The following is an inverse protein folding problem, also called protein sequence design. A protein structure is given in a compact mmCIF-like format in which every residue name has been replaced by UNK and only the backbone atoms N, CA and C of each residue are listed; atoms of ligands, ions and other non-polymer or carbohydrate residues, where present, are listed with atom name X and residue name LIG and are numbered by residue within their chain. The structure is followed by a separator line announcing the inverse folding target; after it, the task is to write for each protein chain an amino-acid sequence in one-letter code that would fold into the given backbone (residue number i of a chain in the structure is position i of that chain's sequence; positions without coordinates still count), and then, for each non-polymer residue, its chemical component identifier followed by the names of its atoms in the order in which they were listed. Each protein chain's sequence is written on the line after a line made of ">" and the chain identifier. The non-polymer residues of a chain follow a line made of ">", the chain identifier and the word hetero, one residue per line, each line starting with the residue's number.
data_IF_243618316033
#
_entry.id   IF_243618316033
#
_cell.length_a   1.000
_cell.length_b   1.000
_cell.length_c   1.000
_cell.angle_alpha   90.00
_cell.angle_beta   90.00
_cell.angle_gamma   90.00
#
_symmetry.space_group_name_H-M   'P 1'
#
loop_
_entity.id
_entity.type
_entity.pdbx_description
1 polymer ?
#
# COMPACT_ATOMS: atom_id res chain seq x y z
N UNK A 1 6.81 9.54 25.76
CA UNK A 1 6.39 8.16 24.86
C UNK A 1 6.79 8.89 23.23
N UNK A 2 8.47 8.90 22.91
CA UNK A 2 8.55 10.03 21.93
C UNK A 2 9.54 8.38 21.16
N UNK A 3 9.90 6.84 21.67
CA UNK A 3 10.63 6.40 21.18
C UNK A 3 9.68 5.97 19.65
N UNK A 4 8.89 5.52 19.58
CA UNK A 4 8.45 4.54 18.42
C UNK A 4 8.26 5.55 17.59
N UNK A 5 7.84 6.59 17.07
CA UNK A 5 7.80 7.35 15.94
C UNK A 5 9.15 7.93 15.27
N UNK A 6 10.26 8.12 16.67
CA UNK A 6 11.61 8.09 15.94
C UNK A 6 12.35 7.04 15.12
N UNK A 7 11.40 5.60 15.84
CA UNK A 7 12.02 4.53 15.08
C UNK A 7 11.38 4.30 13.55
N UNK A 8 10.11 4.52 13.67
CA UNK A 8 9.53 4.25 12.11
C UNK A 8 9.88 5.65 11.28
N UNK A 9 10.25 6.74 11.25
CA UNK A 9 11.07 7.36 10.84
C UNK A 9 12.35 7.06 9.87
N UNK A 10 13.21 7.09 10.99
CA UNK A 10 14.39 6.26 10.85
C UNK A 10 14.67 5.14 9.87
N UNK A 11 13.79 4.29 10.11
CA UNK A 11 13.03 2.71 9.17
C UNK A 11 13.37 3.32 8.18
N UNK A 12 12.19 4.21 7.69
CA UNK A 12 11.51 4.75 6.66
C UNK A 12 13.01 5.69 6.18
N UNK A 13 13.79 6.42 6.58
CA UNK A 13 15.00 7.34 6.16
C UNK A 13 16.61 5.65 5.52
N UNK A 14 16.28 5.26 6.25
CA UNK A 14 17.14 3.79 5.38
C UNK A 14 16.87 3.45 4.54
N UNK A 15 15.29 3.32 4.41
CA UNK A 15 15.15 2.35 3.17
C UNK A 15 14.87 3.78 1.77
N UNK A 16 14.46 4.68 2.07
CA UNK A 16 15.18 6.08 1.13
C UNK A 16 16.11 6.28 0.57
N UNK A 17 16.73 6.37 1.75
CA UNK A 17 18.50 6.60 1.32
C UNK A 17 19.08 5.42 0.29
N UNK A 18 18.67 4.23 0.99
CA UNK A 18 19.13 2.94 -0.11
C UNK A 18 18.55 3.27 -1.46
N UNK A 19 17.35 3.51 -1.61
CA UNK A 19 16.80 3.09 -2.70
C UNK A 19 17.22 4.35 -3.59
N UNK A 20 17.35 5.67 -2.91
CA UNK A 20 17.64 6.84 -3.74
C UNK A 20 19.19 6.79 -4.17
N UNK A 21 20.10 6.30 -3.45
CA UNK A 21 21.87 6.04 -3.76
C UNK A 21 21.48 5.02 -4.71
N UNK A 22 20.64 4.12 -5.05
CA UNK A 22 20.46 3.05 -6.34
C UNK A 22 19.91 3.44 -7.27
N UNK A 23 19.57 5.13 -7.19
CA UNK A 23 18.64 5.37 -8.55
C UNK A 23 19.71 6.08 -9.24
N UNK A 24 20.41 5.51 -10.26
CA UNK A 24 21.87 6.88 -10.33
C UNK A 24 21.44 7.39 -11.63
N UNK A 25 20.14 7.03 -12.56
CA UNK A 25 19.58 7.63 -13.23
C UNK A 25 18.61 8.52 -13.39
N UNK A 26 18.06 8.82 -11.91
CA UNK A 26 16.90 9.65 -11.53
C UNK A 26 15.75 9.51 -12.13
N UNK A 27 15.62 8.09 -12.78
CA UNK A 27 14.16 8.22 -13.40
C UNK A 27 13.12 6.98 -12.76
N UNK A 28 13.97 6.47 -11.87
CA UNK A 28 12.15 5.58 -10.57
C UNK A 28 11.41 6.91 -10.24
N UNK A 29 10.69 5.97 -10.27
CA UNK A 29 9.20 7.42 -9.87
C UNK A 29 8.80 6.83 -8.49
N UNK A 30 10.45 7.42 -7.56
CA UNK A 30 9.93 7.38 -6.34
C UNK A 30 10.37 8.86 -5.40
N UNK A 31 9.58 8.74 -4.25
CA UNK A 31 10.17 10.05 -3.47
C UNK A 31 11.67 10.20 -3.36
N UNK A 32 12.36 11.54 -3.44
CA UNK A 32 13.36 11.57 -3.06
C UNK A 32 13.33 12.59 -1.79
N UNK A 33 14.36 11.71 -0.70
CA UNK A 33 14.81 12.26 0.14
C UNK A 33 16.15 13.26 0.46
N UNK A 34 15.99 14.84 0.63
CA UNK A 34 16.89 15.73 0.65
C UNK A 34 17.84 15.55 1.85
N UNK A 35 17.09 15.43 2.98
CA UNK A 35 17.84 15.91 4.37
C UNK A 35 17.14 15.40 5.48
N UNK A 36 17.56 14.78 6.46
CA UNK A 36 16.91 14.34 7.73
C UNK A 36 17.86 15.00 9.10
N UNK A 37 16.87 15.50 9.65
CA UNK A 37 17.08 16.28 11.12
C UNK A 37 16.47 15.52 12.26
N UNK A 38 16.94 16.05 13.29
CA UNK A 38 16.33 16.01 15.12
C UNK A 38 15.85 17.72 15.10
N UNK A 39 14.27 17.49 15.46
CA UNK A 39 14.11 18.96 16.09
C UNK A 39 13.47 18.53 16.95
N UNK A 40 13.10 18.86 18.36
CA UNK A 40 12.85 18.98 19.35
C UNK A 40 11.81 17.17 19.76
N UNK A 41 12.92 16.44 19.94
CA UNK A 41 12.71 15.23 19.94
C UNK A 41 11.90 14.11 18.55
N UNK A 42 11.72 15.33 17.34
CA UNK A 42 11.11 14.31 16.30
C UNK A 42 12.40 14.61 15.62
N UNK A 43 12.55 13.18 15.06
CA UNK A 43 13.35 12.19 13.64
C UNK A 43 12.29 13.35 12.18
N UNK A 44 12.99 14.36 11.51
CA UNK A 44 11.98 15.12 10.72
C UNK A 44 12.85 14.36 9.22
N UNK A 45 12.00 13.91 8.28
CA UNK A 45 12.64 13.64 6.86
C UNK A 45 12.23 15.06 5.68
N UNK A 46 13.16 15.31 5.14
CA UNK A 46 13.14 16.34 3.93
C UNK A 46 13.06 16.04 2.76
N UNK A 47 11.62 16.06 2.07
CA UNK A 47 11.66 15.44 0.76
C UNK A 47 11.31 16.68 -0.16
N UNK A 48 11.66 16.69 -1.62
CA UNK A 48 11.35 17.02 -2.93
C UNK A 48 10.05 17.13 -2.81
N UNK A 49 9.72 18.65 -2.96
CA UNK A 49 8.21 19.27 -2.97
C UNK A 49 7.50 18.72 -4.54
N UNK A 50 6.39 18.09 -4.24
CA UNK A 50 5.41 17.75 -5.60
C UNK A 50 4.19 19.02 -5.87
N UNK A 51 4.34 19.84 -6.57
CA UNK A 51 3.24 20.72 -6.80
C UNK A 51 1.82 19.72 -7.04
N UNK A 52 2.05 18.99 -7.90
CA UNK A 52 0.86 17.83 -8.64
C UNK A 52 -0.16 17.60 -7.87
N UNK A 53 0.27 17.24 -6.25
CA UNK A 53 -0.72 16.62 -5.51
C UNK A 53 -1.08 15.39 -5.71
N UNK A 54 -1.94 14.88 -5.12
CA UNK A 54 -2.29 13.29 -4.63
C UNK A 54 -2.98 13.02 -5.97
N UNK A 55 -2.76 11.68 -6.27
CA UNK A 55 -3.50 10.92 -7.42
C UNK A 55 -5.09 10.59 -7.04
N UNK A 56 -5.85 11.17 -7.83
CA UNK A 56 -7.26 11.75 -7.16
C UNK A 56 -8.01 10.88 -8.96
N UNK A 57 -9.34 10.22 -8.40
CA UNK A 57 -9.80 9.98 -9.33
C UNK A 57 -10.58 10.89 -10.33
N UNK A 58 -10.56 11.34 -11.61
CA UNK A 58 -10.87 12.18 -12.14
C UNK A 58 -12.49 12.20 -12.56
N UNK A 59 -13.71 12.74 -12.28
CA UNK A 59 -15.01 12.56 -12.11
C UNK A 59 -15.45 12.82 -13.30
N UNK A 60 -14.66 13.84 -14.11
CA UNK A 60 -15.49 14.74 -15.43
C UNK A 60 -14.67 14.58 -16.57
N UNK A 61 -13.99 13.32 -17.01
CA UNK A 61 -13.54 12.86 -17.99
C UNK A 61 -13.95 11.74 -19.17
N UNK A 62 -13.86 11.91 -20.35
CA UNK A 62 -14.74 10.74 -21.09
C UNK A 62 -13.44 9.42 -20.90
N UNK A 63 -14.08 7.96 -21.74
CA UNK A 63 -13.31 7.04 -21.10
C UNK A 63 -12.62 7.15 -21.89
N UNK A 64 -12.39 7.45 -22.76
CA UNK A 64 -10.25 7.61 -24.02
C UNK A 64 -9.76 8.27 -22.84
N UNK A 65 -9.89 8.89 -22.36
CA UNK A 65 -8.77 10.20 -21.61
C UNK A 65 -8.21 9.19 -20.35
N UNK A 66 -9.47 8.77 -19.80
CA UNK A 66 -9.62 7.63 -18.55
C UNK A 66 -8.32 6.49 -18.59
N UNK A 67 -8.77 5.90 -20.14
CA UNK A 67 -7.88 4.82 -20.36
C UNK A 67 -5.91 5.27 -20.50
N UNK A 68 -6.03 6.67 -21.02
CA UNK A 68 -5.11 7.13 -21.18
C UNK A 68 -4.01 7.16 -19.47
N UNK A 69 -4.79 8.16 -18.89
CA UNK A 69 -4.29 8.20 -17.61
C UNK A 69 -4.04 6.94 -16.77
N UNK A 70 -4.93 5.97 -16.92
CA UNK A 70 -4.96 4.71 -15.95
C UNK A 70 -3.39 4.01 -17.03
N UNK A 71 -3.39 3.60 -18.13
CA UNK A 71 -1.95 3.79 -18.98
C UNK A 71 -0.84 3.96 -18.26
N UNK A 72 -0.22 5.81 -18.31
CA UNK A 72 0.41 6.31 -17.71
C UNK A 72 1.03 6.05 -16.31
N UNK A 73 -0.68 6.07 -15.63
CA UNK A 73 0.39 5.68 -13.73
C UNK A 73 0.13 4.25 -14.41
N UNK A 74 0.17 2.82 -14.92
CA UNK A 74 0.39 1.63 -14.99
C UNK A 74 1.86 1.68 -15.75
N UNK A 75 2.17 2.34 -16.52
CA UNK A 75 3.63 2.34 -16.71
C UNK A 75 4.30 2.68 -15.68
N UNK A 76 4.60 3.98 -15.13
CA UNK A 76 5.29 4.56 -14.02
C UNK A 76 5.64 3.66 -12.76
N UNK A 77 3.66 3.54 -12.03
CA UNK A 77 4.05 2.61 -11.31
C UNK A 77 4.70 1.18 -11.13
N UNK A 78 4.75 0.81 -12.62
CA UNK A 78 5.21 -0.98 -12.52
C UNK A 78 6.41 -0.50 -12.93
N UNK A 79 7.70 0.70 -13.23
CA UNK A 79 8.86 1.05 -13.27
C UNK A 79 9.30 1.08 -11.91
N UNK A 80 8.47 1.79 -10.93
CA UNK A 80 8.75 1.67 -9.63
C UNK A 80 8.68 0.72 -8.39
N UNK A 81 8.02 -0.42 -9.18
CA UNK A 81 7.52 -1.38 -8.39
C UNK A 81 8.31 -2.57 -8.60
N UNK A 82 8.87 -2.95 -10.02
CA UNK A 82 9.75 -3.55 -10.21
C UNK A 82 11.27 -2.95 -9.83
N UNK A 83 11.44 -2.18 -9.73
CA UNK A 83 12.88 -1.51 -8.95
C UNK A 83 12.68 -2.05 -7.93
N UNK A 84 11.99 -1.36 -6.56
CA UNK A 84 11.67 -1.71 -5.50
C UNK A 84 12.10 -3.28 -4.85
N UNK A 85 10.76 -4.04 -5.84
CA UNK A 85 11.19 -5.52 -5.85
C UNK A 85 12.87 -5.86 -6.37
N UNK A 86 14.00 -5.16 -7.21
CA UNK A 86 14.48 -6.24 -7.06
C UNK A 86 15.63 -5.25 -6.17
N UNK A 87 15.36 -4.05 -5.30
CA UNK A 87 15.89 -3.53 -4.02
C UNK A 87 15.32 -4.66 -2.99
N UNK A 88 14.74 -5.76 -3.23
CA UNK A 88 14.26 -6.21 -1.53
C UNK A 88 13.36 -5.72 -1.00
N UNK A 89 12.17 -4.66 -1.41
CA UNK A 89 11.90 -3.66 -0.68
C UNK A 89 10.19 -3.72 -1.04
N UNK A 90 9.37 -4.60 0.05
CA UNK A 90 8.02 -4.61 0.02
C UNK A 90 7.05 -3.16 0.44
N UNK A 91 6.40 -2.52 -0.57
CA UNK A 91 5.83 -0.85 0.06
C UNK A 91 5.05 -1.17 0.95
N UNK A 92 3.60 -2.18 1.22
CA UNK A 92 2.91 -2.74 1.76
C UNK A 92 2.21 -1.65 2.11
N UNK A 93 2.33 -0.23 1.51
CA UNK A 93 0.88 0.20 1.64
C UNK A 93 0.75 1.00 0.35
N UNK A 94 0.28 0.66 -0.55
CA UNK A 94 0.51 1.65 -1.58
C UNK A 94 -1.38 1.76 -2.21
N UNK A 95 -1.90 2.74 -2.18
CA UNK A 95 -2.35 3.37 -2.29
C UNK A 95 -2.70 5.02 -3.11
N UNK A 96 -4.23 5.39 -3.49
CA UNK A 96 -4.10 6.88 -4.12
C UNK A 96 -3.32 7.82 -3.61
N UNK A 97 -3.58 7.64 -2.21
CA UNK A 97 -3.14 9.22 -1.31
C UNK A 97 -1.87 8.66 -1.59
N UNK A 98 -0.70 7.49 -1.35
CA UNK A 98 0.70 7.65 -1.58
C UNK A 98 1.34 7.37 -2.55
N UNK A 99 0.71 8.36 -3.91
CA UNK A 99 0.95 8.52 -5.35
C UNK A 99 1.05 10.27 -5.55
N UNK A 100 2.02 11.12 -5.99
CA UNK A 100 1.93 11.92 -6.20
C UNK A 100 2.31 12.45 -7.21
N UNK A 101 1.94 13.16 -7.89
CA UNK A 101 1.86 14.12 -9.42
C UNK A 101 3.09 15.45 -8.86
N UNK A 102 4.47 15.20 -9.71
CA UNK A 102 5.29 15.94 -9.92
C UNK A 102 4.71 17.26 -10.34
N UNK A 103 3.87 17.69 -10.61
CA UNK A 103 3.72 19.09 -11.39
C UNK A 103 1.74 18.84 -11.84
N UNK A 104 1.09 19.96 -11.72
CA UNK A 104 -0.32 20.15 -11.80
C UNK A 104 -0.53 19.82 -13.35
N UNK A 105 0.18 19.93 -14.42
CA UNK A 105 0.27 19.96 -15.66
C UNK A 105 0.97 18.63 -16.48
N UNK A 106 1.74 17.93 -15.57
CA UNK A 106 2.27 16.41 -16.31
C UNK A 106 1.39 15.51 -15.62
N UNK A 107 1.76 14.48 -15.90
CA UNK A 107 0.94 12.66 -15.59
C UNK A 107 2.81 12.14 -14.71
N UNK A 108 3.59 13.05 -14.81
CA UNK A 108 5.01 12.30 -13.98
C UNK A 108 4.60 11.94 -12.21
N UNK A 109 4.55 10.76 -12.21
CA UNK A 109 4.29 10.60 -10.75
C UNK A 109 5.21 9.74 -9.93
N UNK A 110 4.87 9.76 -8.42
CA UNK A 110 6.22 9.34 -7.61
C UNK A 110 5.28 9.09 -6.32
N UNK A 111 5.73 7.78 -6.23
CA UNK A 111 5.41 6.96 -4.92
C UNK A 111 5.85 7.54 -3.36
N UNK A 112 5.10 7.92 -2.79
CA UNK A 112 5.68 7.91 -1.41
C UNK A 112 5.18 7.22 -0.33
N UNK A 113 5.96 7.49 1.40
CA UNK A 113 5.72 7.05 2.17
C UNK A 113 5.97 5.12 2.11
N UNK A 114 7.46 5.73 2.44
CA UNK A 114 7.94 4.25 2.73
C UNK A 114 8.06 3.55 4.36
N UNK A 115 7.12 4.74 5.26
CA UNK A 115 7.14 4.25 6.47
C UNK A 115 6.81 2.93 6.76
N UNK A 116 5.94 2.23 6.44
CA UNK A 116 5.11 0.79 6.22
C UNK A 116 6.18 -0.05 5.50
N UNK A 117 6.92 0.18 4.84
CA UNK A 117 7.73 -0.45 3.84
C UNK A 117 8.58 -1.54 4.74
N UNK A 118 8.39 -2.88 3.99
CA UNK A 118 9.83 -3.64 4.88
C UNK A 118 10.29 -4.66 3.65
N UNK A 119 11.41 -5.23 4.73
CA UNK A 119 12.33 -5.93 3.85
C UNK A 119 11.41 -7.52 3.64
N UNK A 120 12.02 -8.29 2.92
CA UNK A 120 11.68 -9.79 2.20
C UNK A 120 12.01 -10.23 3.27
N UNK A 121 13.24 -10.32 4.26
CA UNK A 121 13.68 -10.99 5.69
C UNK A 121 12.61 -10.56 6.73
N UNK A 122 12.19 -9.48 6.59
CA UNK A 122 11.12 -8.62 7.66
C UNK A 122 9.87 -9.21 7.81
N UNK A 123 9.23 -10.19 6.62
CA UNK A 123 7.99 -10.61 6.41
C UNK A 123 7.65 -11.29 7.84
N UNK A 124 8.64 -12.08 8.32
CA UNK A 124 8.29 -13.32 8.88
C UNK A 124 7.83 -12.78 10.66
N UNK A 125 7.78 -10.91 10.51
CA UNK A 125 7.13 -10.75 12.01
C UNK A 125 6.40 -9.75 11.85
N UNK A 126 5.96 -9.62 10.50
CA UNK A 126 4.36 -9.26 10.13
C UNK A 126 3.63 -10.21 9.85
N UNK A 127 3.95 -11.53 9.46
CA UNK A 127 3.40 -13.09 9.43
C UNK A 127 2.27 -12.73 10.60
N UNK A 128 2.34 -12.62 11.92
CA UNK A 128 1.48 -12.83 12.80
C UNK A 128 0.35 -11.41 13.08
N UNK A 129 0.34 -10.77 12.58
CA UNK A 129 -0.21 -9.41 13.10
C UNK A 129 -1.18 -8.86 12.18
N UNK A 130 -0.62 -9.00 10.62
CA UNK A 130 -1.58 -9.28 9.40
C UNK A 130 -1.99 -7.82 9.24
N UNK A 131 -2.03 -6.95 9.87
CA UNK A 131 -2.01 -5.31 9.83
C UNK A 131 -1.32 -4.49 8.67
N UNK A 132 -0.93 -4.94 7.42
CA UNK A 132 -0.06 -4.49 6.44
C UNK A 132 -1.91 -4.28 5.64
N UNK A 133 -1.02 -2.79 4.11
CA UNK A 133 -1.74 -2.60 3.66
C UNK A 133 -3.07 -2.09 3.60
N UNK A 134 -3.52 -0.90 3.58
CA UNK A 134 -4.76 0.10 3.49
C UNK A 134 -6.13 -0.83 3.02
N UNK A 135 -6.73 -0.77 3.97
CA UNK A 135 -7.88 -2.36 3.84
C UNK A 135 -8.47 -2.65 2.66
N UNK A 136 -8.50 -1.45 2.21
CA UNK A 136 -9.43 -1.58 0.44
C UNK A 136 -8.21 -1.89 -0.34
N UNK A 137 -7.27 -1.72 -0.57
CA UNK A 137 -5.60 -2.38 -1.57
C UNK A 137 -5.18 -3.48 -0.46
N UNK A 138 -5.80 -4.03 0.34
CA UNK A 138 -5.20 -5.13 0.88
C UNK A 138 -5.37 -6.45 0.11
N UNK A 139 -4.30 -7.20 0.11
CA UNK A 139 -4.09 -8.58 -0.67
C UNK A 139 -4.87 -9.87 0.26
N UNK A 140 -5.76 -10.75 -0.15
CA UNK A 140 -6.79 -11.87 -0.26
C UNK A 140 -5.29 -12.87 0.79
N UNK A 141 -4.49 -12.93 0.12
CA UNK A 141 -3.25 -13.51 0.76
C UNK A 141 -3.20 -12.57 2.64
N UNK A 142 -3.11 -11.92 2.25
CA UNK A 142 -2.71 -11.24 3.78
C UNK A 142 -4.02 -11.32 5.12
N UNK A 143 -5.44 -11.13 3.74
CA UNK A 143 -6.65 -10.95 4.96
C UNK A 143 -6.68 -12.33 5.39
N UNK A 144 -6.17 -13.29 4.65
CA UNK A 144 -6.08 -14.76 4.94
C UNK A 144 -5.28 -15.56 6.27
N UNK A 145 -4.39 -14.36 6.28
CA UNK A 145 -3.08 -14.90 7.17
C UNK A 145 -2.36 -16.18 6.93
N UNK A 146 -2.07 -15.73 5.20
CA UNK A 146 -1.27 -16.25 4.33
C UNK A 146 0.28 -16.09 4.43
N UNK A 147 1.35 -16.96 3.69
CA UNK A 147 2.80 -16.60 3.28
C UNK A 147 2.00 -15.26 2.30
N UNK A 148 2.92 -14.15 2.53
CA UNK A 148 2.86 -13.14 1.59
C UNK A 148 4.21 -12.22 1.45
N UNK A 149 4.72 -11.74 -0.14
CA UNK A 149 5.69 -11.64 -0.26
C UNK A 149 5.54 -9.86 -1.38
N UNK A 150 6.58 -9.37 -2.40
CA UNK A 150 5.78 -8.45 -3.73
C UNK A 150 4.78 -8.72 -4.25
N UNK A 151 4.06 -9.53 -4.43
CA UNK A 151 3.08 -10.30 -4.88
C UNK A 151 1.53 -9.29 -4.40
N UNK A 152 1.64 -8.76 -2.93
CA UNK A 152 0.50 -7.91 -2.42
C UNK A 152 0.55 -6.26 -2.77
N UNK A 153 1.61 -6.09 -3.49
CA UNK A 153 1.77 -4.67 -4.18
C UNK A 153 1.15 -4.30 -5.49
N UNK A 154 1.21 -5.67 -5.61
CA UNK A 154 0.88 -5.95 -7.17
C UNK A 154 -0.93 -6.13 -7.11
N UNK A 155 -1.04 -6.69 -5.82
CA UNK A 155 -2.54 -6.63 -5.78
C UNK A 155 -3.48 -4.81 -5.78
N UNK A 156 -2.84 -4.46 -5.02
CA UNK A 156 -3.30 -2.89 -4.48
C UNK A 156 -2.93 -2.37 -5.59
N UNK A 157 -1.36 -2.51 -6.64
CA UNK A 157 -1.66 -2.00 -7.97
C UNK A 157 -2.70 -1.68 -8.90
N UNK A 158 -3.20 -3.52 -8.91
CA UNK A 158 -4.46 -3.67 -9.87
C UNK A 158 -5.84 -2.52 -9.14
N UNK A 159 -5.82 -2.74 -8.30
CA UNK A 159 -7.26 -1.69 -7.30
C UNK A 159 -6.95 -0.50 -7.54
N UNK A 160 -6.11 -0.26 -7.93
CA UNK A 160 -5.68 1.32 -7.54
C UNK A 160 -5.75 1.73 -9.34
N UNK A 161 -5.40 0.64 -10.24
CA UNK A 161 -5.88 1.18 -11.48
C UNK A 161 -7.20 0.57 -12.05
N UNK A 162 -7.51 -0.47 -11.03
CA UNK A 162 -9.65 -0.38 -11.08
C UNK A 162 -10.48 0.71 -10.40
N UNK A 163 -9.88 1.63 -9.66
CA UNK A 163 -10.47 2.90 -8.99
C UNK A 163 -10.48 3.60 -9.90
N UNK A 164 -9.02 4.21 -10.41
CA UNK A 164 -9.05 5.29 -11.77
C UNK A 164 -9.73 5.14 -12.60
N UNK A 165 -10.15 3.22 -13.20
CA UNK A 165 -11.50 3.20 -14.30
C UNK A 165 -12.74 3.52 -14.01
N UNK A 166 -12.72 3.06 -13.04
CA UNK A 166 -14.27 2.75 -12.38
C UNK A 166 -15.01 4.07 -11.49
N UNK A 167 -13.80 4.61 -11.22
CA UNK A 167 -14.11 6.44 -10.12
C UNK A 167 -14.72 6.12 -8.58
N UNK A 168 -14.17 4.83 -7.89
CA UNK A 168 -14.24 4.35 -6.90
C UNK A 168 -13.51 2.82 -6.58
N UNK A 169 -13.46 2.63 -5.19
CA UNK A 169 -12.48 1.31 -5.03
C UNK A 169 -13.50 0.09 -5.62
N UNK A 170 -12.68 -0.96 -6.03
CA UNK A 170 -12.86 -1.88 -7.01
C UNK A 170 -13.93 -2.97 -5.76
N UNK A 171 -13.24 -2.81 -4.47
CA UNK A 171 -14.03 -3.74 -3.50
C UNK A 171 -13.98 -2.33 -2.00
N UNK A 172 -15.21 -2.79 -1.62
CA UNK A 172 -16.07 -1.30 -0.80
C UNK A 172 -16.07 -2.42 0.49
N UNK A 173 -15.29 -2.53 1.78
CA UNK A 173 -16.06 -2.76 3.39
C UNK A 173 -15.14 -2.23 4.22
N UNK A 174 -15.29 -1.72 5.52
CA UNK A 174 -14.74 -1.25 6.35
C UNK A 174 -14.92 -2.94 7.56
N UNK A 175 -14.37 -4.00 6.81
CA UNK A 175 -14.03 -5.33 7.78
C UNK A 175 -13.47 -5.95 6.47
N UNK A 176 -12.84 -6.95 7.18
CA UNK A 176 -11.75 -7.51 6.64
C UNK A 176 -12.75 -8.94 6.48
N UNK A 177 -14.00 -9.09 6.63
CA UNK A 177 -15.05 -10.48 5.64
C UNK A 177 -15.58 -9.53 4.54
N UNK A 178 -16.36 -9.10 4.68
CA UNK A 178 -16.65 -7.99 3.90
C UNK A 178 -15.62 -8.00 2.44
N UNK A 179 -14.64 -7.45 2.66
CA UNK A 179 -13.34 -7.25 1.62
C UNK A 179 -13.19 -8.67 1.04
N UNK A 180 -13.11 -10.00 1.41
CA UNK A 180 -13.07 -11.28 0.74
C UNK A 180 -14.66 -11.94 0.08
N UNK A 181 -16.04 -11.23 0.84
CA UNK A 181 -17.23 -11.29 0.14
C UNK A 181 -16.83 -10.64 -1.30
N UNK A 182 -16.81 -9.05 -1.28
CA UNK A 182 -16.75 -8.19 -2.29
C UNK A 182 -15.86 -8.96 -3.55
N UNK A 183 -14.71 -9.27 -2.95
CA UNK A 183 -13.34 -10.39 -4.07
C UNK A 183 -14.09 -11.78 -4.69
N UNK A 184 -14.39 -12.48 -3.59
CA UNK A 184 -15.78 -13.78 -4.38
C UNK A 184 -16.73 -13.10 -4.92
N UNK A 185 -16.98 -11.87 -4.92
CA UNK A 185 -19.03 -11.83 -5.38
C UNK A 185 -18.03 -11.24 -6.99
N UNK A 186 -16.88 -10.66 -7.05
CA UNK A 186 -16.20 -9.86 -8.57
C UNK A 186 -15.86 -11.34 -8.69
N UNK A 187 -14.63 -11.85 -7.94
CA UNK A 187 -13.96 -12.65 -9.05
C UNK A 187 -13.83 -14.16 -9.00
N UNK A 188 -15.16 -14.80 -8.44
CA UNK A 188 -15.36 -15.80 -8.28
C UNK A 188 -15.08 -16.43 -7.15
N UNK A 189 -15.20 -17.82 -6.40
CA UNK A 189 -15.15 -18.32 -5.22
C UNK A 189 -13.18 -18.34 -5.39
N UNK A 190 -12.47 -18.63 -4.06
CA UNK A 190 -11.39 -18.04 -3.57
C UNK A 190 -11.29 -19.67 -3.89
N UNK A 191 -9.74 -20.29 -3.96
CA UNK A 191 -9.08 -21.52 -4.34
C UNK A 191 -9.37 -22.18 -3.20
N UNK A 192 -9.68 -23.48 -3.02
CA UNK A 192 -10.05 -24.30 -2.10
C UNK A 192 -8.54 -24.69 -1.44
N UNK A 193 -7.39 -24.92 -2.07
CA UNK A 193 -6.09 -24.74 -1.47
C UNK A 193 -5.64 -23.74 -1.11
N UNK A 194 -6.11 -22.26 -1.30
CA UNK A 194 -5.74 -21.24 -0.44
C UNK A 194 -6.22 -20.99 0.67
N UNK A 195 -7.60 -21.34 1.15
CA UNK A 195 -7.87 -20.85 2.65
C UNK A 195 -8.05 -22.08 3.18
N UNK A 196 -7.61 -23.30 2.62
CA UNK A 196 -7.47 -24.64 3.56
C UNK A 196 -6.49 -24.35 4.68
N UNK A 197 -5.48 -23.52 4.07
CA UNK A 197 -3.87 -23.33 4.79
C UNK A 197 -3.59 -21.70 5.62
N UNK A 198 -4.77 -21.34 5.77
CA UNK A 198 -4.79 -19.90 6.33
C UNK A 198 -4.88 -20.38 7.81
N UNK A 199 -3.91 -18.83 8.29
CA UNK A 199 -4.15 -19.16 9.57
C UNK A 199 -5.42 -18.63 10.05
N UNK A 200 -6.13 -17.96 9.30
CA UNK A 200 -7.57 -17.11 9.44
C UNK A 200 -8.93 -18.49 8.62
N UNK A 201 -8.32 -19.45 8.78
CA UNK A 201 -9.03 -20.24 8.09
C UNK A 201 -10.33 -20.51 8.99
N UNK A 202 -10.17 -20.73 10.38
CA UNK A 202 -11.44 -20.56 10.60
C UNK A 202 -11.96 -19.42 11.08
N UNK A 203 -11.76 -18.35 11.01
CA UNK A 203 -12.25 -17.20 10.70
C UNK A 203 -13.02 -17.27 9.77
N UNK A 204 -12.47 -17.16 8.43
CA UNK A 204 -12.98 -17.63 7.31
C UNK A 204 -14.36 -18.36 6.99
N UNK A 205 -13.86 -19.61 7.57
CA UNK A 205 -15.69 -20.19 7.73
C UNK A 205 -16.76 -19.67 8.30
N UNK A 206 -16.53 -18.91 9.51
CA UNK A 206 -17.31 -18.35 10.13
C UNK A 206 -17.94 -16.92 10.12
N UNK A 207 -17.31 -16.29 8.96
CA UNK A 207 -17.61 -15.30 8.31
C UNK A 207 -18.79 -15.02 7.88
N UNK A 208 -20.14 -15.82 8.13
CA UNK A 208 -20.88 -15.68 7.76
C UNK A 208 -22.37 -15.04 9.42
N UNK A 209 -21.32 -15.10 9.95
CA UNK A 209 -22.28 -14.54 11.81
C UNK A 209 -20.94 -13.61 11.97
N UNK A 210 -21.27 -12.29 11.06
CA UNK A 210 -21.04 -11.15 11.66
C UNK A 210 -21.35 -10.34 12.80
N UNK A 211 -21.15 -11.40 13.68
CA UNK A 211 -21.07 -10.75 15.60
C UNK A 211 -20.18 -10.38 15.53
N UNK A 212 -20.02 -8.87 15.94
CA UNK A 212 -19.29 -7.68 16.06
C UNK A 212 -18.73 -8.51 17.83
N UNK A 213 -17.28 -8.86 18.14
CA UNK A 213 -16.64 -9.34 18.72
C UNK A 213 -15.23 -9.51 18.63
N UNK A 214 -14.45 -8.57 19.48
CA UNK A 214 -12.78 -9.66 19.69
C UNK A 214 -11.87 -9.75 18.95
N UNK A 215 -11.60 -8.55 17.95
CA UNK A 215 -9.95 -8.30 17.88
C UNK A 215 -9.50 -7.25 19.09
N UNK A 216 -7.92 -7.96 19.90
CA UNK A 216 -7.62 -7.08 20.68
C UNK A 216 -7.75 -5.67 20.47
N UNK A 217 -8.55 -4.90 21.62
CA UNK A 217 -8.59 -3.90 21.72
C UNK A 217 -7.06 -3.55 22.62
N UNK A 218 -6.19 -3.27 22.01
CA UNK A 218 -5.28 -2.49 22.57
C UNK A 218 -4.00 -1.63 22.48
N UNK A 219 -5.19 -0.45 21.98
CA UNK A 219 -4.75 1.11 22.11
C UNK A 219 -5.89 2.07 22.50
N UNK A 220 -5.10 2.38 23.71
CA UNK A 220 -6.34 3.18 24.55
C UNK A 220 -6.89 4.38 24.38
N UNK A 221 -8.08 4.47 25.04
CA UNK A 221 -9.16 5.62 25.53
C UNK A 221 -8.56 6.26 26.40
N UNK A 222 -7.78 7.58 25.77
CA UNK A 222 -7.66 8.65 26.02
C UNK A 222 -7.86 9.64 25.15
N UNK A 223 -9.39 10.87 24.83
CA UNK A 223 -10.16 11.79 25.89
C UNK A 223 -11.11 11.27 24.95
#
# INVERSE_FOLDING_TARGET
>A
MDSQYNHVGFEECKKLRYLNLHDIYENIHISKLLNTFLYDKHFCLVFEYYRGGVLKVPYMINEQFRLQIVRKVACQLLTALIYIKHMAVIHTDLKLENILFVTENSYELRVIDFGNAIGLDDVKYYAESFEIQSLLYRAPEVLLGLPFGYEIDMWSFGCILCEIWIGYPIFQSDTKSGMIKEMERLLGPLPSSLYKNAKNFAWYLNRNDDGLKDWPVGANKET
#
